data_IF_128214008696
#
_entry.id   IF_128214008696
#
_cell.length_a   1.000
_cell.length_b   1.000
_cell.length_c   1.000
_cell.angle_alpha   90.00
_cell.angle_beta   90.00
_cell.angle_gamma   90.00
#
_symmetry.space_group_name_H-M   'P 1'
#
loop_
_entity.id
_entity.type
_entity.pdbx_description
1 polymer ?
#
# COMPACT_ATOMS: atom_id res chain seq x y z
N UNK A 1 -23.82 -18.03 10.47
CA UNK A 1 -22.45 -17.43 10.26
C UNK A 1 -22.86 -16.41 10.28
N UNK A 2 -21.59 -15.95 11.28
CA UNK A 2 -21.76 -14.02 12.13
C UNK A 2 -21.62 -13.22 10.96
N UNK A 3 -21.78 -12.42 10.92
CA UNK A 3 -21.69 -11.03 9.65
C UNK A 3 -19.95 -10.63 9.24
N UNK A 4 -19.40 -10.74 10.99
CA UNK A 4 -18.11 -10.41 10.63
C UNK A 4 -17.09 -11.32 10.00
N UNK A 5 -17.48 -12.72 9.98
CA UNK A 5 -16.92 -13.25 9.13
C UNK A 5 -17.12 -13.58 7.57
N UNK A 6 -17.94 -12.57 6.89
CA UNK A 6 -18.15 -12.59 5.69
C UNK A 6 -17.69 -11.31 5.14
N UNK A 7 -17.15 -10.46 5.91
CA UNK A 7 -16.30 -9.80 5.60
C UNK A 7 -14.82 -10.22 5.24
N UNK A 8 -14.49 -11.27 5.91
CA UNK A 8 -13.01 -11.69 5.66
C UNK A 8 -12.58 -12.30 4.54
N UNK A 9 -13.14 -12.66 3.28
CA UNK A 9 -12.84 -12.74 2.08
C UNK A 9 -12.81 -11.77 1.35
N UNK A 10 -13.39 -10.49 1.41
CA UNK A 10 -13.47 -9.74 1.03
C UNK A 10 -11.96 -8.09 1.18
N UNK A 11 -11.54 -8.39 2.73
CA UNK A 11 -10.63 -7.83 3.24
C UNK A 11 -9.20 -8.86 2.93
N UNK A 12 -9.59 -9.65 2.53
CA UNK A 12 -8.35 -10.80 2.07
C UNK A 12 -7.93 -10.55 0.58
N UNK A 13 -9.15 -10.14 -0.37
CA UNK A 13 -8.95 -9.56 -1.49
C UNK A 13 -8.23 -8.27 -1.84
N UNK A 14 -9.29 -7.36 -0.43
CA UNK A 14 -8.30 -5.89 -0.73
C UNK A 14 -6.89 -5.90 -0.15
N UNK A 15 -6.55 -6.85 0.82
CA UNK A 15 -5.02 -7.31 1.38
C UNK A 15 -4.21 -7.58 -0.01
N UNK A 16 -4.61 -8.69 -0.92
CA UNK A 16 -4.02 -9.10 -2.04
C UNK A 16 -4.28 -7.74 -3.04
N UNK A 17 -4.72 -7.25 -3.31
CA UNK A 17 -4.72 -6.05 -4.36
C UNK A 17 -3.80 -4.92 -4.00
N UNK A 18 -4.25 -4.46 -2.57
CA UNK A 18 -2.83 -4.12 -2.04
C UNK A 18 -1.65 -4.00 -2.07
N UNK A 19 -0.90 -4.92 -1.79
CA UNK A 19 0.08 -5.85 -2.14
C UNK A 19 0.82 -5.98 -3.01
N UNK A 20 -0.25 -6.42 -4.26
CA UNK A 20 0.10 -6.32 -5.67
C UNK A 20 0.38 -5.09 -6.25
N UNK A 21 -0.12 -4.03 -5.55
CA UNK A 21 0.07 -2.92 -6.26
C UNK A 21 1.35 -1.78 -5.71
N UNK A 22 1.57 -2.57 -4.12
CA UNK A 22 2.79 -1.80 -3.57
C UNK A 22 3.99 -2.65 -4.10
N UNK A 23 3.77 -3.89 -4.70
CA UNK A 23 5.21 -4.46 -5.75
C UNK A 23 5.21 -3.92 -6.79
N UNK A 24 4.22 -3.89 -7.59
CA UNK A 24 3.89 -2.78 -8.94
C UNK A 24 5.13 -1.81 -8.67
N UNK A 25 4.15 -1.08 -7.93
CA UNK A 25 5.10 0.44 -7.62
C UNK A 25 6.61 0.49 -7.47
N UNK A 26 7.19 -0.43 -6.50
CA UNK A 26 8.68 -0.47 -5.94
C UNK A 26 9.12 -1.39 -7.83
N UNK A 27 8.52 -1.75 -8.34
CA UNK A 27 9.41 -2.31 -9.88
C UNK A 27 9.20 -0.97 -10.29
N UNK A 28 8.49 -0.17 -10.69
CA UNK A 28 8.27 1.10 -11.57
C UNK A 28 9.30 2.26 -10.74
N UNK A 29 9.29 2.17 -9.27
CA UNK A 29 10.23 3.04 -9.41
C UNK A 29 11.42 2.52 -9.50
N UNK A 30 12.40 1.12 -9.05
CA UNK A 30 13.42 0.54 -9.71
C UNK A 30 14.02 1.18 -11.18
N UNK A 31 12.81 1.16 -12.10
CA UNK A 31 12.80 0.99 -13.70
C UNK A 31 13.07 2.91 -13.59
N UNK A 32 12.31 3.61 -12.52
CA UNK A 32 12.58 4.90 -12.64
C UNK A 32 13.93 5.53 -12.45
N UNK A 33 14.62 5.04 -10.92
CA UNK A 33 16.27 4.73 -10.36
C UNK A 33 16.82 4.71 -11.85
N UNK A 34 16.87 3.27 -12.25
CA UNK A 34 18.00 2.97 -13.59
C UNK A 34 17.95 4.35 -15.06
N UNK A 35 16.88 4.99 -14.97
CA UNK A 35 16.58 5.75 -16.00
C UNK A 35 17.46 7.01 -15.67
N UNK A 36 17.27 7.30 -14.59
CA UNK A 36 17.67 8.73 -14.02
C UNK A 36 19.33 8.69 -13.93
N UNK A 37 19.66 7.21 -13.40
CA UNK A 37 21.12 6.92 -13.35
C UNK A 37 21.68 7.00 -14.62
N UNK A 38 21.16 6.46 -15.44
CA UNK A 38 21.52 6.06 -17.50
C UNK A 38 21.32 7.71 -17.58
N UNK A 39 20.34 8.59 -16.86
CA UNK A 39 20.55 10.19 -17.67
C UNK A 39 21.63 10.72 -17.13
N UNK A 40 22.15 10.77 -15.82
CA UNK A 40 23.23 11.16 -15.11
C UNK A 40 24.23 11.07 -15.96
N UNK A 41 24.43 9.73 -16.20
CA UNK A 41 26.02 9.27 -16.91
C UNK A 41 25.44 9.94 -17.92
N UNK A 42 24.78 10.18 -18.81
CA UNK A 42 25.04 10.80 -20.28
C UNK A 42 25.10 11.90 -20.17
N UNK A 43 24.89 12.79 -19.46
CA UNK A 43 24.91 14.40 -18.76
C UNK A 43 26.47 14.22 -18.77
N UNK A 44 26.71 13.36 -18.01
CA UNK A 44 28.36 13.29 -17.50
C UNK A 44 29.28 13.18 -18.69
N UNK A 45 28.71 12.13 -19.00
CA UNK A 45 29.72 11.56 -20.15
C UNK A 45 29.42 12.85 -21.40
N UNK A 46 28.66 13.64 -21.52
CA UNK A 46 28.62 14.71 -22.47
C UNK A 46 29.44 15.84 -21.86
N UNK A 47 29.50 16.15 -20.69
CA UNK A 47 29.95 17.62 -19.94
C UNK A 47 31.43 16.95 -20.38
N UNK A 48 31.62 15.72 -19.76
CA UNK A 48 33.40 15.40 -20.36
C UNK A 48 33.84 15.29 -21.62
N UNK A 49 33.47 15.13 -22.35
CA UNK A 49 33.25 15.30 -24.00
C UNK A 49 33.41 16.34 -24.27
N UNK A 50 32.47 17.55 -23.89
CA UNK A 50 32.54 18.50 -23.98
C UNK A 50 33.86 19.73 -23.98
N UNK A 51 34.22 18.88 -22.56
CA UNK A 51 35.35 19.79 -22.15
C UNK A 51 36.62 19.50 -22.73
N UNK A 52 36.72 17.79 -23.42
CA UNK A 52 37.96 17.02 -24.07
C UNK A 52 38.56 18.01 -24.43
N UNK A 53 39.88 18.14 -24.59
CA UNK A 53 40.58 19.01 -25.70
C UNK A 53 41.46 17.84 -26.64
N UNK A 54 40.80 17.55 -27.30
CA UNK A 54 40.75 16.66 -28.87
C UNK A 54 41.18 17.74 -29.66
N UNK A 55 42.52 17.72 -29.80
CA UNK A 55 43.56 18.12 -30.98
C UNK A 55 43.11 18.00 -32.57
N UNK A 56 41.68 18.58 -32.31
CA UNK A 56 41.31 18.00 -33.85
C UNK A 56 41.76 19.45 -34.68
N UNK A 57 42.84 19.92 -35.10
CA UNK A 57 43.25 20.41 -35.96
C UNK A 57 42.94 20.64 -37.77
N UNK A 58 42.02 19.70 -37.67
CA UNK A 58 41.59 19.23 -39.01
C UNK A 58 40.21 20.12 -39.27
N UNK A 59 39.55 20.45 -40.13
CA UNK A 59 37.65 21.04 -40.21
C UNK A 59 37.08 19.70 -40.20
N UNK A 60 37.22 18.48 -40.96
CA UNK A 60 37.14 17.12 -40.87
C UNK A 60 36.39 16.81 -39.46
N UNK A 61 37.99 17.04 -38.73
CA UNK A 61 37.91 16.39 -37.22
C UNK A 61 36.70 17.07 -36.53
N UNK A 62 36.93 18.44 -36.46
CA UNK A 62 35.99 19.23 -35.90
C UNK A 62 34.37 19.33 -36.04
N UNK A 63 34.17 18.56 -37.59
CA UNK A 63 32.58 18.63 -38.08
C UNK A 63 32.45 17.14 -37.08
N UNK A 64 32.91 16.35 -37.76
CA UNK A 64 33.02 15.02 -36.69
C UNK A 64 32.44 15.20 -35.18
N UNK A 65 33.23 16.02 -34.61
CA UNK A 65 33.40 16.25 -32.94
C UNK A 65 31.74 17.01 -32.70
N UNK A 66 31.72 18.37 -33.65
CA UNK A 66 30.01 18.66 -33.58
C UNK A 66 29.00 17.84 -33.99
N UNK A 67 29.12 17.02 -35.19
CA UNK A 67 28.08 15.76 -35.14
C UNK A 67 28.02 14.84 -33.78
N UNK A 68 28.67 14.30 -33.52
CA UNK A 68 28.69 13.63 -32.20
C UNK A 68 27.93 14.53 -31.04
N UNK A 69 28.45 15.56 -30.83
CA UNK A 69 27.93 16.51 -29.38
C UNK A 69 26.30 16.30 -29.95
N UNK A 70 25.79 16.50 -31.13
CA UNK A 70 24.35 16.93 -31.69
C UNK A 70 23.97 15.93 -31.32
N UNK A 71 24.62 14.29 -31.81
CA UNK A 71 23.64 13.10 -31.41
C UNK A 71 23.37 13.06 -30.03
N UNK A 72 24.66 13.49 -29.06
CA UNK A 72 24.81 12.88 -27.75
C UNK A 72 23.64 13.89 -26.43
N UNK A 73 23.61 15.30 -27.20
CA UNK A 73 22.22 16.46 -26.77
C UNK A 73 21.02 15.61 -27.54
N UNK A 74 20.92 14.98 -28.17
CA UNK A 74 19.42 14.09 -28.57
C UNK A 74 19.57 13.29 -27.82
N UNK A 75 20.37 12.57 -27.38
CA UNK A 75 20.09 11.28 -26.79
C UNK A 75 19.76 11.58 -25.61
N UNK A 76 20.44 12.36 -24.93
CA UNK A 76 19.94 13.15 -23.36
C UNK A 76 19.00 13.68 -23.10
N UNK A 77 18.15 14.39 -24.16
CA UNK A 77 17.06 15.13 -24.19
C UNK A 77 15.90 14.05 -24.18
N UNK A 78 15.98 12.01 -25.21
CA UNK A 78 15.22 11.17 -25.22
C UNK A 78 15.17 10.58 -24.23
N UNK A 79 16.30 10.75 -23.30
CA UNK A 79 16.64 9.36 -22.25
C UNK A 79 15.82 10.73 -20.84
N UNK A 80 16.29 11.94 -21.47
CA UNK A 80 15.23 13.01 -20.24
C UNK A 80 13.61 12.89 -20.60
N UNK A 81 13.16 12.66 -21.15
CA UNK A 81 11.12 11.82 -21.74
C UNK A 81 11.00 10.93 -21.42
N UNK A 82 12.43 9.54 -21.13
CA UNK A 82 12.04 8.55 -20.98
C UNK A 82 11.88 8.75 -19.39
N UNK A 83 12.77 9.52 -18.36
CA UNK A 83 12.75 9.71 -17.28
C UNK A 83 11.16 10.20 -16.78
N UNK A 84 10.78 11.58 -17.54
CA UNK A 84 9.68 11.72 -17.46
C UNK A 84 8.51 11.25 -17.48
N UNK A 85 8.51 10.49 -18.40
CA UNK A 85 7.14 9.38 -18.24
C UNK A 85 7.23 8.17 -17.28
N UNK A 86 8.12 7.37 -16.92
CA UNK A 86 8.39 6.84 -15.49
C UNK A 86 8.27 7.43 -14.92
N UNK A 87 8.69 8.95 -14.07
CA UNK A 87 7.80 9.67 -13.27
C UNK A 87 6.54 9.61 -13.15
N UNK A 88 5.61 9.87 -14.06
CA UNK A 88 3.93 10.09 -14.41
C UNK A 88 3.55 8.42 -14.14
N UNK A 89 4.43 7.27 -14.68
CA UNK A 89 3.69 6.07 -13.97
C UNK A 89 4.10 5.92 -12.87
N UNK A 90 5.13 6.26 -11.32
CA UNK A 90 5.03 6.38 -10.77
C UNK A 90 3.90 6.52 -9.97
N UNK A 91 3.87 8.29 -10.16
CA UNK A 91 2.96 8.64 -9.53
C UNK A 91 1.44 8.19 -9.75
N UNK A 92 1.06 7.57 -11.02
CA UNK A 92 0.24 6.60 -11.00
C UNK A 92 -0.15 5.70 -10.45
N UNK A 93 0.79 4.92 -10.05
CA UNK A 93 0.77 4.16 -8.93
C UNK A 93 0.88 3.86 -7.90
N UNK A 94 1.64 4.78 -7.55
CA UNK A 94 1.26 5.98 -5.78
C UNK A 94 -0.25 5.94 -5.78
N UNK A 95 -1.11 6.78 -6.54
CA UNK A 95 -2.29 7.07 -6.57
C UNK A 95 -3.00 5.53 -6.52
N UNK A 96 -2.72 4.77 -7.46
CA UNK A 96 -3.55 3.69 -7.33
C UNK A 96 -3.26 2.76 -5.48
N UNK A 97 -1.89 2.98 -5.36
CA UNK A 97 -2.22 2.41 -3.82
C UNK A 97 -2.79 2.81 -3.10
N UNK A 98 -2.50 4.25 -2.54
CA UNK A 98 -3.26 5.05 -1.94
C UNK A 98 -4.53 4.79 -2.01
N UNK A 99 -5.57 4.23 -3.24
CA UNK A 99 -7.18 3.91 -3.70
C UNK A 99 -7.37 2.42 -2.78
N UNK A 100 -6.59 1.79 -2.77
CA UNK A 100 -6.30 0.16 -2.56
C UNK A 100 -6.27 0.29 -1.18
N UNK A 101 -5.45 1.19 -0.51
CA UNK A 101 -4.96 1.29 1.32
C UNK A 101 -6.71 1.60 1.45
N UNK A 102 -6.18 2.88 1.14
CA UNK A 102 -8.26 3.29 1.66
C UNK A 102 -9.47 2.60 1.68
N UNK A 103 -9.80 1.78 -0.07
CA UNK A 103 -10.66 0.67 0.06
C UNK A 103 -10.54 -0.51 1.32
N UNK A 104 -9.03 -1.23 1.47
CA UNK A 104 -9.06 -2.30 2.22
C UNK A 104 -8.98 -1.11 4.06
N UNK A 105 -9.15 -0.43 4.24
CA UNK A 105 -9.09 0.36 5.16
C UNK A 105 -10.41 0.60 5.86
N UNK A 106 -11.64 1.26 4.65
CA UNK A 106 -13.22 0.89 4.77
C UNK A 106 -13.48 -0.59 5.21
N UNK A 107 -12.91 -1.35 4.53
CA UNK A 107 -13.54 -3.01 5.13
C UNK A 107 -12.83 -3.18 6.33
N UNK A 108 -11.45 -3.23 6.98
CA UNK A 108 -11.64 -2.94 8.37
C UNK A 108 -12.41 -2.51 9.05
N UNK A 109 -12.50 -1.25 9.02
CA UNK A 109 -13.67 -0.52 10.05
C UNK A 109 -15.34 -0.48 9.91
N UNK A 110 -15.47 -1.74 8.73
CA UNK A 110 -16.70 -2.18 8.73
C UNK A 110 -16.51 -3.65 9.33
N UNK A 111 -15.61 -4.43 9.18
CA UNK A 111 -15.21 -5.72 10.27
C UNK A 111 -15.30 -5.32 11.82
N UNK A 112 -14.83 -4.59 12.05
CA UNK A 112 -14.68 -4.08 13.57
C UNK A 112 -15.93 -3.92 14.07
N UNK A 113 -16.83 -2.47 13.57
CA UNK A 113 -18.06 -2.67 13.57
C UNK A 113 -19.15 -3.70 13.81
N UNK A 114 -19.02 -4.99 12.76
CA UNK A 114 -19.62 -6.04 13.20
C UNK A 114 -19.14 -6.89 14.33
N UNK A 115 -17.85 -7.12 14.43
CA UNK A 115 -17.69 -7.55 15.85
C UNK A 115 -18.12 -6.51 16.87
N UNK A 116 -17.71 -5.61 16.99
CA UNK A 116 -18.78 -4.77 18.09
C UNK A 116 -19.82 -5.07 18.81
N UNK A 117 -20.93 -4.75 17.34
CA UNK A 117 -22.01 -5.47 17.03
C UNK A 117 -22.21 -6.93 17.62
N UNK A 118 -21.68 -7.57 17.35
CA UNK A 118 -21.88 -8.82 17.82
C UNK A 118 -21.74 -9.22 18.93
N UNK A 119 -20.16 -8.60 19.59
CA UNK A 119 -19.89 -8.66 21.12
C UNK A 119 -21.08 -8.19 22.03
N UNK A 120 -21.58 -7.56 21.48
CA UNK A 120 -22.66 -6.77 22.58
C UNK A 120 -23.83 -7.50 22.44
N UNK A 121 -24.53 -8.26 21.44
CA UNK A 121 -25.30 -9.30 21.49
C UNK A 121 -25.11 -10.40 22.40
N UNK A 122 -23.68 -10.91 22.30
CA UNK A 122 -23.28 -11.89 23.44
C UNK A 122 -23.13 -11.71 24.72
N UNK A 123 -22.51 -10.09 25.07
CA UNK A 123 -22.58 -9.94 26.15
C UNK A 123 -24.05 -9.24 27.05
N UNK A 124 -24.88 -9.28 26.08
CA UNK A 124 -26.29 -8.98 26.29
C UNK A 124 -27.08 -10.39 27.09
N UNK A 125 -26.51 -11.34 26.21
CA UNK A 125 -27.14 -13.10 26.00
C UNK A 125 -26.55 -13.53 27.37
N UNK A 126 -25.43 -13.94 27.72
CA UNK A 126 -24.64 -14.38 29.08
C UNK A 126 -24.83 -13.00 30.20
N UNK A 127 -25.23 -11.64 30.12
CA UNK A 127 -25.88 -11.32 31.52
C UNK A 127 -27.33 -12.31 31.61
N UNK A 128 -28.32 -12.14 30.97
CA UNK A 128 -28.97 -12.53 30.95
C UNK A 128 -29.52 -14.17 31.90
N UNK A 129 -27.96 -14.85 30.99
CA UNK A 129 -28.30 -16.57 31.40
C UNK A 129 -27.76 -16.40 33.29
N UNK A 130 -26.73 -15.55 33.16
CA UNK A 130 -26.57 -15.15 34.68
C UNK A 130 -27.18 -14.85 35.51
N UNK A 131 -27.95 -13.67 35.22
CA UNK A 131 -29.34 -12.97 35.89
C UNK A 131 -30.23 -14.09 36.42
N UNK A 132 -30.78 -14.98 35.30
CA UNK A 132 -31.51 -16.42 35.70
C UNK A 132 -30.78 -17.47 36.63
N UNK A 133 -29.96 -17.69 36.88
CA UNK A 133 -28.93 -18.58 37.20
C UNK A 133 -28.96 -18.12 38.70
N UNK A 134 -28.66 -16.48 39.08
CA UNK A 134 -28.65 -15.96 40.44
C UNK A 134 -30.18 -15.90 40.82
N UNK A 135 -31.23 -15.67 39.88
CA UNK A 135 -32.39 -15.86 40.43
C UNK A 135 -32.99 -17.07 41.07
N UNK A 136 -32.61 -17.92 39.94
CA UNK A 136 -32.84 -19.68 40.49
C UNK A 136 -32.04 -19.93 41.78
N UNK A 137 -30.95 -19.53 41.88
CA UNK A 137 -30.25 -19.40 43.65
C UNK A 137 -30.79 -19.26 44.58
N UNK A 138 -31.22 -17.64 44.01
CA UNK A 138 -32.18 -16.82 45.42
C UNK A 138 -33.23 -17.46 45.93
N UNK A 139 -33.94 -18.24 45.00
CA UNK A 139 -35.54 -18.67 45.13
C UNK A 139 -35.55 -20.18 45.73
N UNK A 140 -34.07 -21.10 45.72
CA UNK A 140 -33.75 -21.82 46.35
C UNK A 140 -33.46 -21.79 47.70
N UNK A 141 -32.31 -21.08 48.07
CA UNK A 141 -31.95 -20.46 49.19
C UNK A 141 -33.15 -20.22 50.52
N UNK A 142 -34.15 -19.55 49.81
CA UNK A 142 -35.28 -18.90 50.40
C UNK A 142 -36.31 -19.79 50.80
N UNK A 143 -36.10 -21.42 50.00
CA UNK A 143 -37.24 -22.21 50.35
C UNK A 143 -36.70 -22.72 51.30
N UNK A 144 -35.42 -23.79 50.90
CA UNK A 144 -34.37 -23.90 52.28
C UNK A 144 -34.51 -23.03 53.85
N UNK A 145 -34.62 -22.10 53.67
CA UNK A 145 -34.68 -21.13 55.20
C UNK A 145 -35.96 -21.60 55.44
N UNK A 146 -37.08 -21.30 54.33
CA UNK A 146 -38.71 -21.70 55.21
C UNK A 146 -39.55 -22.62 55.40
N UNK A 147 -38.08 -23.86 55.33
CA UNK A 147 -38.22 -25.06 55.30
C UNK A 147 -37.56 -25.84 56.91
N UNK A 148 -36.76 -24.69 57.53
CA UNK A 148 -35.69 -24.95 58.07
C UNK A 148 -36.45 -24.58 59.60
N UNK A 149 -36.88 -23.47 59.55
CA UNK A 149 -38.34 -23.10 60.57
C UNK A 149 -39.64 -23.75 61.58
N UNK A 150 -39.65 -25.23 60.60
CA UNK A 150 -41.24 -25.46 60.63
C UNK A 150 -40.56 -27.33 61.56
N UNK A 151 -39.26 -27.31 62.16
CA UNK A 151 -39.27 -28.30 63.21
C UNK A 151 -38.90 -27.97 64.87
#
# INVERSE_FOLDING_TARGET
MIQSKRIDPLLRRAQEQEDKVARDLAERQRVLDTHQSRLEELRRYAEEYANSHMAGTSAVALSNRRAFLDRLDSAVLQQAQTVESNRAKVESERTRLLLASREKQVLEQLAASYRAQENKVIERRDQREMDDLGARRSRLARAEDTHGDAV
#
